data_IF_066532115189
#
_entry.id   IF_066532115189
#
_cell.length_a   1.000
_cell.length_b   1.000
_cell.length_c   1.000
_cell.angle_alpha   90.00
_cell.angle_beta   90.00
_cell.angle_gamma   90.00
#
_symmetry.space_group_name_H-M   'P 1'
#
loop_
_entity.id
_entity.type
_entity.pdbx_description
1 polymer ?
#
# COMPACT_ATOMS: atom_id res chain seq x y z
N UNK A 1 16.21 4.69 -2.85
CA UNK A 1 16.40 5.23 -4.01
C UNK A 1 17.80 4.67 -4.88
N UNK A 2 18.11 4.66 -6.08
CA UNK A 2 18.72 4.45 -6.39
C UNK A 2 20.25 5.67 -6.66
N UNK A 3 21.23 5.72 -7.11
CA UNK A 3 22.45 6.69 -7.16
C UNK A 3 22.99 6.72 -9.00
N UNK A 4 23.21 8.26 -8.82
CA UNK A 4 24.02 8.19 -10.61
C UNK A 4 22.35 7.48 -11.77
N UNK A 5 23.35 6.76 -12.28
CA UNK A 5 22.17 6.17 -13.83
C UNK A 5 20.91 6.02 -12.89
N UNK A 6 20.84 5.37 -11.94
CA UNK A 6 19.73 4.69 -11.42
C UNK A 6 19.06 5.57 -10.68
N UNK A 7 19.05 6.90 -10.67
CA UNK A 7 18.51 8.03 -9.58
C UNK A 7 16.71 7.65 -9.56
N UNK A 8 16.46 7.55 -10.51
CA UNK A 8 14.88 7.35 -10.69
C UNK A 8 14.44 5.55 -10.07
N UNK A 9 15.43 5.40 -9.86
CA UNK A 9 15.13 3.62 -9.31
C UNK A 9 14.83 3.41 -7.57
N UNK A 10 13.54 2.93 -7.75
CA UNK A 10 12.69 2.41 -6.45
C UNK A 10 13.14 0.98 -6.29
N UNK A 11 13.68 0.78 -5.29
CA UNK A 11 14.11 -0.16 -4.61
C UNK A 11 14.00 -0.95 -3.46
N UNK A 12 13.30 -2.10 -3.47
CA UNK A 12 12.01 -2.89 -2.06
C UNK A 12 13.62 -3.60 -1.77
N UNK A 13 13.62 -3.66 -0.27
CA UNK A 13 15.18 -3.97 0.61
C UNK A 13 14.30 -4.15 2.25
N UNK A 14 15.14 -5.12 2.58
CA UNK A 14 14.68 -5.90 3.61
C UNK A 14 13.50 -6.43 3.81
N UNK A 15 13.52 -7.79 3.69
CA UNK A 15 12.89 -8.81 3.31
C UNK A 15 12.85 -10.00 4.34
N UNK A 16 13.33 -9.39 5.53
CA UNK A 16 13.46 -10.25 7.05
C UNK A 16 11.83 -10.11 7.35
N UNK A 17 10.77 -9.42 7.18
CA UNK A 17 9.08 -9.76 7.11
C UNK A 17 8.71 -10.60 6.31
N UNK A 18 9.33 -10.89 5.14
CA UNK A 18 8.74 -11.73 4.04
C UNK A 18 8.07 -12.85 4.29
N UNK A 19 7.24 -13.05 3.97
CA UNK A 19 6.58 -14.66 3.63
C UNK A 19 5.70 -15.10 2.47
N UNK A 20 6.03 -16.36 1.90
CA UNK A 20 5.45 -16.64 1.05
C UNK A 20 4.20 -17.07 1.08
N UNK A 21 3.53 -16.43 -0.01
CA UNK A 21 2.06 -16.52 0.09
C UNK A 21 1.73 -17.82 -0.58
N UNK A 22 2.33 -18.41 -0.92
CA UNK A 22 2.21 -19.96 -1.64
C UNK A 22 2.91 -21.08 -1.41
N UNK A 23 2.31 -22.44 -1.66
CA UNK A 23 3.43 -23.38 -1.33
C UNK A 23 4.45 -23.45 -2.18
N UNK A 24 6.25 -23.75 -2.40
CA UNK A 24 6.44 -23.52 -3.62
C UNK A 24 6.30 -25.02 -4.56
N UNK A 25 6.21 -25.68 -4.40
CA UNK A 25 5.92 -27.27 -5.08
C UNK A 25 4.22 -27.19 -5.61
N UNK A 26 3.72 -27.48 -4.54
CA UNK A 26 2.05 -27.56 -4.58
C UNK A 26 1.27 -26.00 -5.35
N UNK A 27 2.15 -25.13 -5.79
CA UNK A 27 1.62 -23.88 -5.65
C UNK A 27 -0.23 -23.67 -5.23
N UNK A 28 -0.32 -23.83 -3.78
CA UNK A 28 -1.54 -23.68 -3.23
C UNK A 28 -1.08 -22.64 -2.32
N UNK A 29 -2.09 -21.89 -2.58
CA UNK A 29 -2.55 -20.83 -0.95
C UNK A 29 -2.02 -20.98 -0.22
N UNK A 30 -1.33 -19.84 1.25
CA UNK A 30 -1.08 -20.71 2.16
C UNK A 30 -2.37 -20.25 2.81
N UNK A 31 -2.65 -21.32 3.90
CA UNK A 31 -4.10 -21.47 4.49
C UNK A 31 -4.31 -19.74 5.34
N UNK A 32 -5.67 -19.52 5.56
CA UNK A 32 -6.26 -18.23 5.80
C UNK A 32 -6.27 -18.91 7.83
N UNK A 33 -5.62 -17.97 8.08
CA UNK A 33 -5.55 -17.84 9.93
C UNK A 33 -5.88 -16.50 10.00
N UNK A 34 -5.81 -16.72 11.49
CA UNK A 34 -6.67 -15.42 12.46
C UNK A 34 -5.49 -15.49 13.80
N UNK A 35 -5.77 -14.51 14.84
CA UNK A 35 -4.62 -14.66 15.76
C UNK A 35 -3.04 -14.26 15.64
N UNK A 36 -3.29 -13.59 14.14
CA UNK A 36 -1.78 -12.61 13.62
C UNK A 36 -1.45 -11.70 14.50
N UNK A 37 -0.09 -11.30 14.92
CA UNK A 37 0.00 -10.08 15.53
C UNK A 37 0.06 -9.12 14.36
N UNK A 38 0.08 -7.57 14.54
CA UNK A 38 0.51 -6.58 13.57
C UNK A 38 1.58 -6.53 13.19
N UNK A 39 1.65 -6.90 11.38
CA UNK A 39 2.90 -6.88 11.06
C UNK A 39 3.70 -5.37 10.49
N UNK A 40 4.30 -4.66 10.43
CA UNK A 40 4.48 -3.65 10.32
C UNK A 40 4.18 -2.29 11.04
N UNK A 41 4.77 -1.11 10.12
CA UNK A 41 4.21 0.28 11.27
C UNK A 41 2.60 0.53 10.98
N UNK A 42 2.02 0.82 12.09
CA UNK A 42 0.47 0.45 12.18
C UNK A 42 -0.25 1.73 11.21
N UNK A 43 0.82 2.79 11.21
CA UNK A 43 0.04 4.15 10.03
C UNK A 43 -0.14 3.30 8.61
N UNK A 44 0.18 2.39 8.13
CA UNK A 44 0.53 2.33 6.41
C UNK A 44 -0.25 0.68 6.83
N UNK A 45 -0.53 -0.53 7.58
CA UNK A 45 -0.80 -1.91 7.73
C UNK A 45 -2.57 -1.70 7.24
N UNK A 46 -2.83 -3.01 6.49
CA UNK A 46 -3.63 -3.63 5.77
C UNK A 46 -4.80 -3.27 7.15
N UNK A 47 -6.13 -3.13 6.75
CA UNK A 47 -7.15 -3.33 7.65
C UNK A 47 -7.07 -4.96 8.63
N UNK A 48 -6.64 -5.61 7.32
CA UNK A 48 -6.92 -7.32 8.11
C UNK A 48 -5.67 -7.23 8.61
N UNK A 49 -4.54 -6.38 8.61
CA UNK A 49 -2.82 -6.18 9.70
C UNK A 49 -3.59 -6.36 10.95
N UNK A 50 -4.08 -5.06 10.88
CA UNK A 50 -5.19 -4.79 12.75
C UNK A 50 -5.84 -5.42 12.73
N UNK A 51 -6.69 -6.66 12.03
CA UNK A 51 -7.74 -7.49 12.37
C UNK A 51 -7.16 -8.70 13.01
N UNK A 52 -5.70 -8.86 12.67
CA UNK A 52 -5.08 -10.12 12.70
C UNK A 52 -5.06 -11.03 12.40
N UNK A 53 -5.38 -10.55 10.92
CA UNK A 53 -5.84 -11.73 9.42
C UNK A 53 -4.49 -12.28 9.33
N UNK A 54 -4.41 -13.30 8.58
CA UNK A 54 -3.71 -13.83 7.77
C UNK A 54 -3.14 -12.97 6.56
N UNK A 55 -2.18 -11.91 6.28
CA UNK A 55 -1.65 -11.67 5.08
C UNK A 55 -1.60 -11.86 4.11
N UNK A 56 -1.70 -11.31 2.79
CA UNK A 56 -1.59 -11.50 1.21
C UNK A 56 -1.40 -10.43 0.55
N UNK A 57 -1.25 -10.57 -0.84
CA UNK A 57 -0.86 -9.81 -1.89
C UNK A 57 -1.36 -8.89 -1.80
N UNK A 58 -2.90 -8.59 -1.10
CA UNK A 58 -3.99 -7.37 -1.14
C UNK A 58 -3.51 -6.63 0.04
N UNK A 59 -2.53 -7.13 0.83
CA UNK A 59 -2.52 -6.03 1.85
C UNK A 59 -1.49 -5.25 1.72
N UNK A 60 -0.36 -5.99 0.98
CA UNK A 60 1.02 -4.89 0.43
C UNK A 60 0.13 -4.12 -0.56
N UNK A 61 -0.25 -4.58 -1.26
CA UNK A 61 -1.06 -3.45 -2.13
C UNK A 61 -1.61 -2.18 -1.67
N UNK A 62 -3.04 -2.61 -0.68
CA UNK A 62 -3.03 -2.06 0.37
C UNK A 62 -2.28 -0.89 1.67
N UNK A 63 -0.95 -1.36 1.99
CA UNK A 63 -0.02 -0.79 2.58
C UNK A 63 0.80 0.73 1.62
N UNK A 64 0.70 -0.33 0.60
CA UNK A 64 1.43 0.27 -0.38
C UNK A 64 0.53 1.95 -1.15
N UNK A 65 -1.18 1.63 -1.10
CA UNK A 65 -1.74 2.58 -1.45
C UNK A 65 -1.82 3.72 -0.35
N UNK A 66 -2.10 3.71 1.02
CA UNK A 66 -1.87 4.72 2.05
C UNK A 66 -0.67 5.32 2.21
N UNK A 67 0.78 4.54 1.81
CA UNK A 67 1.86 5.27 1.42
C UNK A 67 1.81 6.17 0.43
N UNK A 68 1.79 5.44 -0.61
CA UNK A 68 1.17 6.93 -1.63
C UNK A 68 0.40 7.92 -1.71
N UNK A 69 -0.68 7.98 -0.75
CA UNK A 69 -1.98 8.70 -0.43
C UNK A 69 -0.98 9.77 0.84
N UNK A 70 -0.24 9.00 1.65
CA UNK A 70 0.31 9.52 2.75
C UNK A 70 1.89 11.03 1.89
N UNK A 71 2.11 10.46 0.98
CA UNK A 71 3.28 11.13 0.10
C UNK A 71 2.54 12.61 -0.61
N UNK A 72 1.54 12.09 -0.82
CA UNK A 72 0.52 13.58 -1.72
C UNK A 72 0.12 14.19 -0.47
N UNK A 73 -0.78 13.66 0.60
CA UNK A 73 -1.15 14.72 0.93
C UNK A 73 -0.23 15.28 2.49
N UNK A 74 0.85 14.61 2.52
CA UNK A 74 1.54 14.93 3.79
C UNK A 74 0.87 13.94 5.27
N UNK A 75 -0.07 13.74 5.11
CA UNK A 75 -0.56 12.82 6.47
C UNK A 75 -1.78 11.87 6.20
N UNK A 76 -2.42 11.21 7.09
CA UNK A 76 -3.35 10.25 7.13
C UNK A 76 -4.11 10.32 8.62
N UNK A 77 -5.31 10.21 8.46
CA UNK A 77 -6.46 10.72 9.06
C UNK A 77 -6.48 9.99 10.94
N UNK A 78 -5.44 8.79 10.63
CA UNK A 78 -5.12 7.83 12.08
C UNK A 78 -3.78 8.22 12.28
N UNK A 79 -3.10 9.11 11.61
CA UNK A 79 -1.78 9.29 12.04
C UNK A 79 -1.34 10.02 13.26
N UNK A 80 -0.78 9.77 14.11
CA UNK A 80 -0.32 10.04 15.86
C UNK A 80 -1.10 9.95 16.90
N UNK A 81 -2.07 9.03 16.67
CA UNK A 81 -3.27 7.61 17.60
C UNK A 81 -1.33 6.61 18.19
N UNK A 82 -1.60 6.62 19.03
CA UNK A 82 -0.70 5.91 19.57
C UNK A 82 -0.76 4.59 19.68
N UNK A 83 0.24 3.92 19.59
CA UNK A 83 0.02 2.20 19.93
C UNK A 83 -0.92 1.44 20.91
N UNK A 84 -1.28 2.36 22.11
CA UNK A 84 -2.59 2.13 22.94
C UNK A 84 -3.63 2.03 22.30
N UNK A 85 -3.62 2.52 21.08
CA UNK A 85 -5.02 3.30 20.19
C UNK A 85 -5.18 2.40 18.92
N UNK A 86 -4.60 0.94 19.55
CA UNK A 86 -4.47 0.10 17.93
C UNK A 86 -6.43 0.18 17.33
N UNK A 87 -6.70 0.09 18.05
CA UNK A 87 -8.58 -0.56 17.75
C UNK A 87 -8.74 0.88 17.45
N UNK A 88 -8.39 2.05 17.83
CA UNK A 88 -9.32 3.69 17.06
C UNK A 88 -8.62 3.75 15.69
N UNK A 89 -7.28 3.28 15.71
CA UNK A 89 -6.60 3.02 13.96
C UNK A 89 -7.53 2.43 12.89
N UNK A 90 -7.38 1.36 13.15
CA UNK A 90 -8.60 0.27 12.62
C UNK A 90 -9.56 0.51 12.56
N UNK A 91 -10.56 1.01 13.52
CA UNK A 91 -11.79 2.12 13.24
C UNK A 91 -11.66 3.21 12.62
N UNK A 92 -11.06 3.54 12.30
CA UNK A 92 -10.57 5.14 11.53
C UNK A 92 -10.46 4.69 9.80
N UNK A 93 -9.88 3.91 9.93
CA UNK A 93 -9.33 2.73 8.73
C UNK A 93 -10.86 2.53 8.21
N UNK A 94 -11.47 1.74 8.84
CA UNK A 94 -12.71 1.23 8.27
C UNK A 94 -13.91 2.43 7.98
N UNK A 95 -14.09 3.29 9.32
CA UNK A 95 -14.59 4.97 8.63
C UNK A 95 -14.63 5.53 7.46
N UNK A 96 -13.45 6.07 7.35
CA UNK A 96 -12.57 6.72 6.06
C UNK A 96 -13.34 6.25 4.94
N UNK A 97 -14.41 6.53 4.34
CA UNK A 97 -14.11 6.43 2.46
C UNK A 97 -13.09 6.89 2.05
N UNK A 98 -13.18 5.99 1.19
CA UNK A 98 -11.97 5.99 0.04
C UNK A 98 -12.46 7.43 -0.95
N UNK A 99 -12.95 7.69 -0.74
CA UNK A 99 -13.68 8.89 -1.29
C UNK A 99 -12.99 10.22 -0.89
N UNK A 100 -13.58 10.10 0.67
CA UNK A 100 -12.76 11.69 1.74
C UNK A 100 -11.17 10.89 1.80
N UNK A 101 -10.94 9.81 1.76
CA UNK A 101 -9.45 9.40 2.28
C UNK A 101 -8.63 10.04 0.71
N UNK A 102 -9.22 10.12 -0.42
CA UNK A 102 -8.27 10.16 -1.85
C UNK A 102 -8.79 11.75 -2.33
N UNK A 103 -10.00 12.47 -1.16
CA UNK A 103 -10.18 13.99 -1.99
C UNK A 103 -9.13 14.78 -2.41
N UNK A 104 -9.09 15.36 -3.30
CA UNK A 104 -8.22 16.29 -4.38
C UNK A 104 -6.91 15.23 -4.58
N UNK A 105 -7.08 14.02 -4.84
CA UNK A 105 -6.01 13.41 -5.17
C UNK A 105 -6.24 12.65 -6.48
N UNK A 106 -5.58 12.15 -7.72
CA UNK A 106 -5.61 11.74 -8.90
C UNK A 106 -6.71 10.52 -8.62
N UNK A 107 -7.54 10.60 -9.40
CA UNK A 107 -8.62 9.66 -8.84
C UNK A 107 -8.13 7.88 -8.99
N UNK A 108 -6.93 7.77 -9.65
CA UNK A 108 -6.24 6.32 -9.85
C UNK A 108 -6.07 5.58 -8.74
N UNK A 109 -5.67 6.59 -7.52
CA UNK A 109 -5.37 6.15 -6.29
C UNK A 109 -6.62 5.70 -5.32
N UNK A 110 -7.49 6.37 -5.48
CA UNK A 110 -9.05 5.99 -4.86
C UNK A 110 -9.37 4.15 -6.10
N UNK A 111 -8.87 4.76 -7.16
CA UNK A 111 -9.69 3.15 -7.90
C UNK A 111 -8.47 2.26 -7.48
N UNK A 112 -6.98 2.66 -7.16
CA UNK A 112 -6.03 1.19 -6.67
C UNK A 112 -6.76 1.03 -5.59
N UNK A 113 -6.93 1.75 -4.20
CA UNK A 113 -7.40 1.70 -2.95
C UNK A 113 -8.85 0.64 -2.88
N UNK A 114 -9.81 1.34 -3.55
CA UNK A 114 -10.78 0.54 -3.70
C UNK A 114 -10.89 -1.13 -4.61
N UNK A 115 -9.78 -1.55 -5.45
CA UNK A 115 -9.38 -2.65 -6.08
C UNK A 115 -8.84 -3.43 -4.99
N UNK A 116 -7.82 -2.95 -4.37
CA UNK A 116 -6.99 -3.29 -3.10
C UNK A 116 -7.94 -4.31 -1.84
N UNK A 117 -8.95 -3.21 -1.32
CA UNK A 117 -10.02 -3.70 -0.40
C UNK A 117 -10.88 -4.78 -1.37
N UNK A 118 -11.21 -4.61 -2.92
CA UNK A 118 -12.02 -5.50 -3.16
C UNK A 118 -11.60 -7.10 -3.50
N UNK A 119 -10.40 -7.37 -2.92
CA UNK A 119 -9.47 -8.68 -3.26
C UNK A 119 -9.90 -9.36 -2.48
N UNK A 120 -10.10 -10.60 -2.49
CA UNK A 120 -10.12 -11.76 -1.65
C UNK A 120 -8.20 -11.80 -1.55
N UNK A 121 -8.44 -13.16 -0.24
CA UNK A 121 -7.14 -13.23 0.64
C UNK A 121 -6.27 -14.20 -0.53
N UNK A 122 -6.84 -14.67 -1.04
CA UNK A 122 -6.04 -16.05 -2.21
C UNK A 122 -6.11 -14.89 -3.45
N UNK A 123 -6.59 -14.37 -3.19
CA UNK A 123 -6.96 -13.33 -4.84
C UNK A 123 -5.41 -13.09 -5.61
N UNK A 124 -5.70 -13.67 -6.81
CA UNK A 124 -4.71 -13.03 -7.72
C UNK A 124 -4.70 -11.27 -8.39
N UNK A 125 -3.99 -10.58 -7.87
CA UNK A 125 -3.69 -9.69 -8.18
C UNK A 125 -3.62 -8.56 -9.58
N UNK A 126 -4.69 -8.30 -10.47
CA UNK A 126 -4.01 -7.76 -11.77
C UNK A 126 -2.90 -6.92 -12.24
N UNK A 127 -1.94 -7.22 -11.74
CA UNK A 127 -1.21 -6.64 -12.37
C UNK A 127 -0.80 -5.40 -13.38
N UNK A 128 -1.20 -5.98 -14.36
CA UNK A 128 -1.01 -5.66 -15.82
C UNK A 128 -2.61 -4.58 -15.64
N UNK A 129 -3.50 -4.80 -15.07
CA UNK A 129 -5.01 -3.26 -14.70
C UNK A 129 -3.77 -2.17 -13.72
N UNK A 130 -3.21 -2.66 -12.76
CA UNK A 130 -2.64 -1.92 -12.15
C UNK A 130 -1.55 -0.91 -12.65
N UNK A 131 -0.76 -1.75 -13.42
CA UNK A 131 0.54 -1.27 -14.16
C UNK A 131 -0.26 0.16 -15.24
N UNK A 132 -1.44 -0.30 -15.62
CA UNK A 132 -1.83 0.20 -17.03
C UNK A 132 -2.88 1.70 -16.09
N UNK A 133 -3.57 1.48 -14.72
CA UNK A 133 -4.01 2.41 -13.98
C UNK A 133 -2.65 3.59 -13.63
N UNK A 134 -1.24 3.55 -13.19
CA UNK A 134 -0.67 4.73 -13.48
C UNK A 134 0.06 4.87 -14.52
N UNK A 135 0.21 4.29 -15.53
CA UNK A 135 1.01 4.48 -16.30
C UNK A 135 0.13 5.76 -17.77
N UNK A 136 -0.77 5.97 -16.97
CA UNK A 136 -1.01 7.20 -17.71
C UNK A 136 -0.56 8.23 -17.93
N UNK A 137 0.15 9.17 -19.48
CA UNK A 137 1.05 10.11 -19.43
C UNK A 137 0.22 11.48 -18.57
N UNK A 138 -0.91 11.48 -18.64
CA UNK A 138 -1.39 13.49 -18.13
C UNK A 138 -0.98 12.62 -16.10
N UNK A 139 -0.85 11.49 -15.65
CA UNK A 139 0.42 11.89 -14.07
C UNK A 139 1.68 12.09 -14.36
N UNK A 140 2.18 11.98 -15.28
CA UNK A 140 3.61 12.52 -15.01
C UNK A 140 4.06 13.24 -16.44
N UNK A 141 3.15 13.83 -16.78
CA UNK A 141 3.36 15.28 -17.91
C UNK A 141 3.60 16.39 -16.82
N UNK A 142 5.35 16.58 -17.16
CA UNK A 142 5.89 17.76 -16.40
C UNK A 142 6.03 18.04 -14.79
N UNK A 143 6.10 16.65 -14.53
CA UNK A 143 6.83 16.02 -13.17
C UNK A 143 8.25 16.00 -13.39
N UNK A 144 9.27 17.14 -12.48
CA UNK A 144 10.38 16.96 -12.62
C UNK A 144 10.84 16.19 -11.21
N UNK A 145 11.51 15.50 -10.86
CA UNK A 145 11.82 15.17 -10.19
C UNK A 145 12.68 16.00 -8.96
N UNK A 146 12.03 16.10 -7.89
CA UNK A 146 12.88 17.29 -6.65
C UNK A 146 14.44 16.51 -6.98
N UNK A 147 15.07 15.83 -7.06
CA UNK A 147 16.61 15.21 -6.77
C UNK A 147 17.38 14.69 -7.95
N UNK A 148 16.30 15.25 -9.22
CA UNK A 148 17.16 15.31 -10.54
C UNK A 148 18.17 16.29 -10.87
N UNK A 149 18.32 16.92 -9.41
CA UNK A 149 20.00 18.02 -9.55
C UNK A 149 19.66 19.65 -10.19
N UNK A 150 18.50 19.72 -11.11
CA UNK A 150 18.74 20.82 -11.79
C UNK A 150 18.06 22.18 -10.75
N UNK A 151 19.41 22.05 -9.65
CA UNK A 151 18.65 23.59 -9.28
C UNK A 151 20.07 24.45 -9.73
N UNK A 152 19.29 25.51 -10.89
CA UNK A 152 20.11 26.72 -11.47
C UNK A 152 21.14 27.76 -9.51
#
# INVERSE_FOLDING_TARGET
MGVGKRADTVYIINFGLSKEFRHPDIYLHIPYNGAQGLVGLATFASIHSHLGFELGRRDDLELLAYILIYFLHGSLPWQGLGLETRDLVVENKQATSTLDLCQGLPVQLRAFLEYCRSLSFDGKPDYDYLYNLFNTPLLWEGLAFDWDGSSN
#
